data_IF_532545957996
#
_entry.id   IF_532545957996
#
_cell.length_a   1.000
_cell.length_b   1.000
_cell.length_c   1.000
_cell.angle_alpha   90.00
_cell.angle_beta   90.00
_cell.angle_gamma   90.00
#
_symmetry.space_group_name_H-M   'P 1'
#
loop_
_entity.id
_entity.type
_entity.pdbx_description
1 polymer ?
#
# COMPACT_ATOMS: atom_id res chain seq x y z
N UNK A 1 10.41 -6.63 -8.28
CA UNK A 1 8.81 -6.60 -8.08
C UNK A 1 8.19 -7.27 -7.20
N UNK A 2 6.64 -6.80 -6.47
CA UNK A 2 6.22 -7.28 -5.83
C UNK A 2 5.53 -8.55 -6.14
N UNK A 3 6.14 -9.95 -5.70
CA UNK A 3 4.75 -10.62 -6.15
C UNK A 3 3.78 -10.38 -4.83
N UNK A 4 2.42 -10.90 -5.45
CA UNK A 4 0.78 -10.49 -5.39
C UNK A 4 0.76 -11.92 -3.38
N UNK A 5 1.46 -11.56 -3.22
CA UNK A 5 1.79 -12.32 -1.23
C UNK A 5 1.45 -11.45 0.01
N UNK A 6 2.20 -12.21 0.65
CA UNK A 6 2.44 -11.63 1.63
C UNK A 6 3.43 -10.02 1.48
N UNK A 7 3.47 -9.42 2.03
CA UNK A 7 3.99 -7.94 2.29
C UNK A 7 4.72 -7.65 3.67
N UNK A 8 5.99 -6.90 3.59
CA UNK A 8 6.14 -6.15 4.78
C UNK A 8 5.14 -4.96 4.40
N UNK A 9 5.16 -4.04 5.72
CA UNK A 9 5.01 -2.39 5.64
C UNK A 9 5.56 -1.74 4.86
N UNK A 10 6.91 -1.66 4.90
CA UNK A 10 7.81 -1.23 4.70
C UNK A 10 7.57 -1.03 3.30
N UNK A 11 7.87 -2.53 2.22
CA UNK A 11 7.97 -2.75 0.97
C UNK A 11 6.40 -2.59 0.33
N UNK A 12 5.40 -2.82 1.27
CA UNK A 12 4.40 -1.88 0.73
C UNK A 12 4.65 -0.72 0.25
N UNK A 13 4.60 0.10 1.40
CA UNK A 13 5.08 1.75 1.09
C UNK A 13 5.85 1.91 0.36
N UNK A 14 6.93 1.46 -0.06
CA UNK A 14 7.82 1.70 -1.01
C UNK A 14 7.28 1.38 -2.52
N UNK A 15 6.98 0.42 -2.90
CA UNK A 15 6.15 -0.18 -3.55
C UNK A 15 4.63 1.15 -4.41
N UNK A 16 4.36 1.58 -3.37
CA UNK A 16 3.04 2.61 -3.78
C UNK A 16 3.54 4.10 -3.77
N UNK A 17 4.53 4.14 -3.31
CA UNK A 17 5.95 5.38 -3.86
C UNK A 17 6.45 5.27 -5.11
N UNK A 18 6.71 4.19 -5.34
CA UNK A 18 6.74 3.84 -7.25
C UNK A 18 5.98 3.96 -7.91
N UNK A 19 4.92 3.92 -7.48
CA UNK A 19 3.34 3.98 -8.28
C UNK A 19 3.09 5.33 -8.13
N UNK A 20 3.50 6.28 -7.45
CA UNK A 20 3.17 7.78 -7.24
C UNK A 20 2.59 8.43 -6.32
N UNK A 21 2.58 7.21 -5.34
CA UNK A 21 1.91 8.08 -3.73
C UNK A 21 2.81 8.72 -3.27
N UNK A 22 2.16 9.68 -2.74
CA UNK A 22 3.55 10.38 -1.64
C UNK A 22 3.16 10.39 -0.18
N UNK A 23 4.08 10.04 0.84
CA UNK A 23 3.61 10.41 2.41
C UNK A 23 4.82 9.09 2.94
N UNK A 24 4.71 8.13 4.01
CA UNK A 24 3.22 8.34 4.65
C UNK A 24 3.30 9.71 5.34
N UNK A 25 1.58 9.79 5.55
CA UNK A 25 1.44 11.44 6.14
C UNK A 25 0.68 10.49 7.52
N UNK A 26 0.98 11.40 9.00
CA UNK A 26 0.23 10.79 10.00
C UNK A 26 -1.43 10.86 10.15
N UNK A 27 -1.72 10.37 10.44
CA UNK A 27 -3.29 11.00 10.80
C UNK A 27 -4.02 10.26 11.74
N UNK A 28 -4.20 10.73 12.73
CA UNK A 28 -4.41 10.14 14.11
C UNK A 28 -3.48 8.94 14.59
N UNK A 29 -5.07 7.94 14.14
CA UNK A 29 -4.64 6.61 14.63
C UNK A 29 -3.63 5.91 13.24
N UNK A 30 -4.27 6.64 12.13
CA UNK A 30 -3.65 5.58 11.31
C UNK A 30 -2.52 6.39 10.73
N UNK A 31 -1.30 6.54 9.64
CA UNK A 31 -0.46 6.61 8.36
C UNK A 31 -1.04 6.51 7.28
N UNK A 32 -1.27 7.34 6.28
CA UNK A 32 -1.61 7.40 4.81
C UNK A 32 -1.32 7.62 3.58
N UNK A 33 -0.95 7.20 2.42
CA UNK A 33 -0.26 8.01 1.36
C UNK A 33 -1.81 8.70 0.47
N UNK A 34 -1.01 9.92 0.00
CA UNK A 34 -2.06 10.31 -1.18
C UNK A 34 -1.25 10.00 -2.17
N UNK A 35 -2.71 10.25 -3.33
CA UNK A 35 -1.85 10.16 -4.77
C UNK A 35 -2.99 10.96 -5.71
N UNK A 36 -2.72 12.41 -6.15
CA UNK A 36 -3.84 13.29 -6.51
C UNK A 36 -4.87 13.05 -5.58
N UNK A 37 -6.18 13.04 -5.57
CA UNK A 37 -7.36 13.15 -5.02
C UNK A 37 -7.64 12.09 -3.89
N UNK A 38 -6.84 10.64 -4.25
CA UNK A 38 -7.23 9.73 -3.63
C UNK A 38 -5.71 9.39 -2.30
N UNK A 39 -6.79 9.24 -1.19
CA UNK A 39 -6.06 9.10 -0.24
C UNK A 39 -6.79 7.24 0.25
N UNK A 40 -5.09 6.71 0.72
CA UNK A 40 -5.23 5.37 1.21
C UNK A 40 -4.42 5.51 2.50
N UNK A 41 -5.32 4.98 3.27
CA UNK A 41 -4.82 4.58 4.76
C UNK A 41 -4.56 3.46 4.52
N UNK A 42 -3.24 3.29 5.39
CA UNK A 42 -2.33 2.29 5.56
C UNK A 42 -2.51 1.79 7.20
N UNK A 43 -2.82 0.42 7.33
CA UNK A 43 -2.67 -0.80 8.56
C UNK A 43 -1.54 -0.02 9.28
N UNK A 44 -1.80 -0.56 10.48
CA UNK A 44 -0.63 -0.18 11.71
C UNK A 44 0.44 -0.74 11.93
N UNK A 45 1.41 -0.43 12.16
CA UNK A 45 2.77 -1.08 12.38
C UNK A 45 3.06 -2.00 12.69
N UNK A 46 2.29 -2.43 13.99
CA UNK A 46 2.19 -3.77 14.67
C UNK A 46 1.92 -4.96 14.10
N UNK A 47 1.39 -4.94 12.94
CA UNK A 47 1.63 -6.47 12.31
C UNK A 47 2.62 -6.16 11.28
N UNK A 48 2.94 -7.41 11.42
CA UNK A 48 4.96 -8.21 11.13
C UNK A 48 4.71 -7.94 9.08
N UNK A 49 3.34 -8.92 9.23
CA UNK A 49 3.05 -8.64 7.74
C UNK A 49 1.78 -8.62 7.36
N UNK A 50 1.46 -7.97 5.93
CA UNK A 50 0.17 -7.53 4.95
C UNK A 50 0.15 -8.84 4.49
N UNK A 51 -1.01 -10.02 5.16
CA UNK A 51 -1.63 -11.28 4.16
C UNK A 51 -1.75 -10.40 2.54
N UNK A 52 -2.16 -11.37 1.45
CA UNK A 52 -2.65 -11.36 0.45
C UNK A 52 -4.08 -10.55 0.27
N UNK A 53 -4.73 -11.15 1.24
CA UNK A 53 -6.14 -10.85 1.45
C UNK A 53 -6.51 -9.61 1.97
N UNK A 54 -5.27 -8.46 2.79
CA UNK A 54 -5.61 -7.13 3.25
C UNK A 54 -4.54 -6.30 2.02
N UNK A 55 -3.49 -7.21 1.41
CA UNK A 55 -2.93 -6.48 0.21
C UNK A 55 -3.77 -6.36 -1.03
N UNK A 56 -4.54 -7.40 -1.89
CA UNK A 56 -6.03 -7.25 -2.59
C UNK A 56 -6.74 -6.20 -2.29
N UNK A 57 -7.26 -5.33 -0.64
CA UNK A 57 -8.22 -4.97 -0.78
C UNK A 57 -7.17 -3.31 -0.95
N UNK A 58 -6.05 -3.00 0.25
CA UNK A 58 -5.27 -2.03 -0.29
C UNK A 58 -5.29 -1.83 -1.78
N UNK A 59 -4.89 -2.72 -2.74
CA UNK A 59 -4.57 -2.23 -3.87
C UNK A 59 -5.89 -2.37 -4.84
N UNK A 60 -6.69 -2.68 -4.36
CA UNK A 60 -8.28 -2.12 -4.72
C UNK A 60 -9.11 -0.85 -4.55
N UNK A 61 -8.30 -0.74 -3.29
CA UNK A 61 -8.84 0.94 -3.15
C UNK A 61 -7.55 2.21 -3.45
N UNK A 62 -6.59 1.46 -3.63
CA UNK A 62 -5.56 2.12 -4.57
C UNK A 62 -5.84 2.31 -6.15
N UNK A 63 -6.65 1.56 -6.70
CA UNK A 63 -7.06 1.84 -8.14
C UNK A 63 -5.82 1.14 -8.90
N UNK A 64 -5.32 0.26 -8.27
CA UNK A 64 -3.87 -0.69 -8.71
C UNK A 64 -4.35 -1.96 -9.01
N UNK A 65 -4.33 -2.23 -10.56
CA UNK A 65 -4.70 -3.79 -10.66
C UNK A 65 -3.57 -5.16 -10.27
N UNK A 66 -3.99 -5.93 -10.22
CA UNK A 66 -2.55 -6.78 -9.81
C UNK A 66 -1.57 -6.71 -11.02
N UNK A 67 -1.99 -6.92 -12.24
CA UNK A 67 -0.53 -6.81 -13.38
C UNK A 67 0.11 -5.45 -12.88
N UNK A 68 -0.23 -4.27 -12.95
CA UNK A 68 0.67 -3.21 -12.50
C UNK A 68 1.10 -3.61 -11.05
N UNK A 69 0.88 -4.01 -10.41
CA UNK A 69 1.77 -4.15 -9.22
C UNK A 69 2.73 -5.45 -9.61
N UNK A 70 2.64 -6.52 -10.07
CA UNK A 70 3.34 -7.50 -10.69
C UNK A 70 4.56 -6.70 -11.44
N UNK A 71 3.91 -5.77 -12.15
CA UNK A 71 5.29 -4.89 -12.82
C UNK A 71 6.09 -4.09 -12.27
N UNK A 72 5.87 -3.67 -10.92
CA UNK A 72 6.62 -2.98 -10.55
C UNK A 72 8.78 -3.42 -10.36
#
# INVERSE_FOLDING_TARGET
MPVFGPISRTDLIRALKQLGFDGPFTGGKHEFLVRGQLRLTLPNPHQKEIGKALLARILKQASISREDWEKL
#
